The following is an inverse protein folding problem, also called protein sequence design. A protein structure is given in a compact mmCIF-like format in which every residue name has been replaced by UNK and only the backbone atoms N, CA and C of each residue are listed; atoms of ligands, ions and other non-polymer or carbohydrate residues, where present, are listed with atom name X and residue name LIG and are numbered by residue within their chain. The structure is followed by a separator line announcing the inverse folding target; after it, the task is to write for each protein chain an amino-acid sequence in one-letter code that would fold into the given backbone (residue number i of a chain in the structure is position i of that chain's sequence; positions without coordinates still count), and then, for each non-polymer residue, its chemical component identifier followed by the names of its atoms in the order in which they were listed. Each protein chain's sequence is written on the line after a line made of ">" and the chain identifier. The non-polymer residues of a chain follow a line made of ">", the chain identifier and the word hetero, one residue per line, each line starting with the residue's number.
data_IF_306343287417
#
_entry.id   IF_306343287417
#
_cell.length_a   1.000
_cell.length_b   1.000
_cell.length_c   1.000
_cell.angle_alpha   90.00
_cell.angle_beta   90.00
_cell.angle_gamma   90.00
#
_symmetry.space_group_name_H-M   'P 1'
#
loop_
_entity.id
_entity.type
_entity.pdbx_description
1 polymer ?
#
# COMPACT_ATOMS: atom_id res chain seq x y z
N UNK A 1 8.55 -16.14 2.31
CA UNK A 1 7.84 -16.60 3.34
C UNK A 1 6.75 -15.97 3.93
N UNK A 2 5.69 -16.14 3.83
CA UNK A 2 4.80 -15.40 4.73
C UNK A 2 5.12 -15.05 6.57
N UNK A 3 4.62 -14.00 6.20
CA UNK A 3 4.56 -13.55 7.45
C UNK A 3 3.05 -12.46 7.93
N UNK A 4 3.63 -12.83 9.37
CA UNK A 4 1.88 -11.78 9.88
C UNK A 4 2.13 -10.72 9.76
N UNK A 5 0.74 -10.21 9.61
CA UNK A 5 0.22 -8.52 9.10
C UNK A 5 0.57 -7.74 10.37
N UNK A 6 1.41 -7.07 10.54
CA UNK A 6 0.87 -6.23 12.02
C UNK A 6 -0.21 -5.26 11.96
N UNK A 7 -0.65 -5.09 12.65
CA UNK A 7 -2.17 -4.50 13.19
C UNK A 7 -2.03 -3.28 14.20
N UNK A 8 -2.87 -2.40 13.81
CA UNK A 8 -3.09 -0.87 14.62
C UNK A 8 -3.50 -1.41 16.20
N UNK A 9 -2.72 -0.77 17.02
CA UNK A 9 -2.00 0.19 17.50
C UNK A 9 -0.56 0.08 17.08
N UNK A 10 0.06 -1.21 16.75
CA UNK A 10 1.59 -1.51 16.74
C UNK A 10 2.35 -0.16 16.17
N UNK A 11 3.20 -0.13 16.87
CA UNK A 11 4.16 1.18 16.45
C UNK A 11 5.23 1.25 15.77
N UNK A 12 5.38 0.06 14.65
CA UNK A 12 6.14 0.26 13.67
C UNK A 12 5.25 0.54 12.25
N UNK A 13 3.75 0.57 12.51
CA UNK A 13 2.95 0.96 11.57
C UNK A 13 3.04 3.07 11.70
N UNK A 14 3.37 3.32 12.53
CA UNK A 14 3.36 4.89 12.66
C UNK A 14 5.29 5.53 12.50
N UNK A 15 5.74 4.40 12.11
CA UNK A 15 7.44 4.88 11.77
C UNK A 15 7.85 5.03 9.89
N UNK A 16 8.83 6.14 10.10
CA UNK A 16 9.01 6.26 8.68
C UNK A 16 10.07 5.51 8.69
N UNK A 17 10.25 4.31 7.19
CA UNK A 17 10.96 2.86 6.81
C UNK A 17 12.04 4.10 6.12
N UNK A 18 13.17 3.34 6.48
CA UNK A 18 14.38 3.83 5.60
C UNK A 18 14.73 3.79 4.39
N UNK A 19 15.49 3.91 3.15
CA UNK A 19 15.52 3.88 1.95
C UNK A 19 16.52 2.72 1.81
N UNK A 20 16.52 1.65 1.08
CA UNK A 20 17.78 0.70 0.87
C UNK A 20 18.55 1.17 -0.42
N UNK A 21 19.98 0.62 0.06
CA UNK A 21 20.85 0.87 -1.17
C UNK A 21 21.10 -0.12 -1.89
N UNK A 22 20.89 -0.14 -3.95
CA UNK A 22 20.97 -0.91 -4.19
C UNK A 22 21.51 -2.12 -3.88
N UNK A 23 22.98 -2.09 -3.31
CA UNK A 23 23.69 -2.96 -3.21
C UNK A 23 22.91 -4.00 -2.24
N UNK A 24 22.38 -3.95 -1.52
CA UNK A 24 21.31 -4.62 -0.39
C UNK A 24 20.33 -5.71 -1.06
N UNK A 25 21.08 -6.12 -2.05
CA UNK A 25 20.50 -7.43 -3.41
C UNK A 25 19.59 -8.59 -2.16
N UNK A 26 20.80 -9.13 -1.33
CA UNK A 26 19.70 -9.90 -0.32
C UNK A 26 18.66 -9.68 0.20
N UNK A 27 18.83 -8.42 1.06
CA UNK A 27 17.75 -7.75 1.76
C UNK A 27 16.58 -7.26 1.19
N UNK A 28 16.81 -7.21 -0.16
CA UNK A 28 15.91 -6.85 -1.38
C UNK A 28 15.32 -8.21 -1.72
N UNK A 29 15.63 -8.83 -2.20
CA UNK A 29 15.41 -10.07 -2.47
C UNK A 29 14.70 -11.11 -1.45
N UNK A 30 15.02 -10.61 -0.49
CA UNK A 30 14.37 -11.57 0.97
C UNK A 30 12.91 -10.71 1.34
N UNK A 31 12.97 -9.47 1.38
CA UNK A 31 11.60 -8.55 1.84
C UNK A 31 10.72 -8.82 0.31
N UNK A 32 11.59 -8.54 -0.59
CA UNK A 32 10.19 -8.87 -1.63
C UNK A 32 9.53 -10.22 -1.72
N UNK A 33 10.13 -11.24 -1.39
CA UNK A 33 9.85 -12.66 -1.51
C UNK A 33 8.75 -13.14 -0.12
N UNK A 34 8.85 -12.02 0.64
CA UNK A 34 7.70 -11.84 1.95
C UNK A 34 6.70 -11.09 1.91
N UNK A 35 6.90 -10.56 0.79
CA UNK A 35 6.12 -9.18 0.45
C UNK A 35 4.78 -9.90 -0.19
N UNK A 36 5.88 -10.71 -1.23
CA UNK A 36 4.30 -11.11 -2.55
C UNK A 36 4.05 -12.96 -1.95
N UNK A 37 4.65 -13.50 -1.24
CA UNK A 37 4.39 -14.71 -0.54
C UNK A 37 3.14 -14.51 0.30
N UNK A 38 3.28 -13.31 1.80
CA UNK A 38 1.96 -12.65 2.71
C UNK A 38 0.84 -12.20 1.54
N UNK A 39 0.97 -11.55 0.72
CA UNK A 39 -0.12 -10.49 0.12
C UNK A 39 -0.69 -11.85 -0.74
N UNK A 40 -0.12 -12.94 -1.67
CA UNK A 40 -0.63 -13.89 -2.13
C UNK A 40 -1.45 -14.92 -1.04
N UNK A 41 -1.38 -14.98 0.06
CA UNK A 41 -1.36 -15.57 1.24
C UNK A 41 -3.28 -15.48 1.63
N UNK A 42 -3.38 -13.87 0.88
CA UNK A 42 -4.53 -13.79 1.13
C UNK A 42 -5.20 -13.61 -0.27
N UNK A 43 -6.88 -13.77 -0.54
CA UNK A 43 -7.30 -14.32 -1.09
C UNK A 43 -7.95 -13.01 -2.32
N UNK A 44 -7.79 -11.55 -1.32
CA UNK A 44 -8.94 -10.22 -1.89
C UNK A 44 -7.33 -9.53 -1.35
N UNK A 45 -6.24 -9.79 -0.78
CA UNK A 45 -5.52 -8.53 -0.93
C UNK A 45 -4.71 -7.96 -1.99
N UNK A 46 -4.35 -6.27 -2.28
CA UNK A 46 -4.33 -5.95 -3.97
C UNK A 46 -2.87 -5.04 -3.11
N UNK A 47 -2.71 -4.82 -2.08
CA UNK A 47 -1.07 -4.41 -1.61
C UNK A 47 -1.10 -4.57 -0.22
N UNK A 48 0.38 -4.40 -0.42
CA UNK A 48 0.94 -4.31 0.94
C UNK A 48 2.39 -3.99 1.21
N UNK A 49 2.84 -2.89 2.58
CA UNK A 49 3.95 -2.36 2.48
C UNK A 49 4.69 -3.09 3.65
N UNK A 50 6.27 -2.83 2.90
CA UNK A 50 7.36 -3.77 4.34
C UNK A 50 6.86 -3.38 5.71
N UNK A 51 6.61 -2.16 6.12
CA UNK A 51 6.66 -2.10 7.23
C UNK A 51 5.35 -2.40 7.88
N UNK A 52 3.97 -3.11 7.04
CA UNK A 52 3.44 -4.19 7.93
C UNK A 52 3.64 -5.33 8.13
N UNK A 53 4.90 -5.90 7.92
CA UNK A 53 5.77 -6.79 8.42
C UNK A 53 6.34 -6.57 9.49
N UNK A 54 6.92 -5.65 9.81
CA UNK A 54 7.95 -5.13 10.89
C UNK A 54 9.29 -5.16 10.28
N UNK A 55 9.23 -4.90 8.71
CA UNK A 55 10.31 -4.43 7.85
C UNK A 55 10.83 -2.84 7.67
N UNK A 56 11.11 -1.91 8.05
CA UNK A 56 11.57 -0.78 8.32
C UNK A 56 11.80 -0.17 7.26
N UNK A 57 11.72 -0.79 5.73
CA UNK A 57 12.52 -0.63 4.81
C UNK A 57 11.64 -0.15 3.37
N UNK A 58 11.70 1.03 2.71
CA UNK A 58 11.13 1.51 1.33
C UNK A 58 10.90 0.28 0.56
N UNK A 59 10.17 -0.44 0.59
CA UNK A 59 9.10 -1.51 -0.22
C UNK A 59 8.07 -2.21 0.05
N UNK A 60 7.11 -2.00 -1.27
CA UNK A 60 5.78 -2.40 -1.34
C UNK A 60 5.86 -3.26 -2.17
N UNK A 61 4.70 -4.17 -2.59
CA UNK A 61 3.72 -4.86 -3.63
C UNK A 61 2.72 -4.47 -3.72
N UNK A 62 1.97 -4.42 -5.13
CA UNK A 62 0.76 -4.34 -5.34
C UNK A 62 0.40 -4.87 -7.02
N UNK A 63 -0.72 -5.25 -6.80
CA UNK A 63 -1.32 -6.32 -8.10
C UNK A 63 -2.85 -6.24 -7.77
N UNK A 64 -3.05 -5.19 -9.18
CA UNK A 64 -4.51 -5.33 -9.11
C UNK A 64 -5.74 -5.73 -10.45
N UNK A 65 -4.35 -6.94 -10.80
CA UNK A 65 -4.69 -7.56 -11.92
C UNK A 65 -5.87 -8.17 -11.65
N UNK A 66 -6.90 -7.73 -12.58
CA UNK A 66 -8.40 -8.77 -12.68
C UNK A 66 -9.20 -8.10 -11.35
N UNK A 67 -8.66 -7.46 -10.57
CA UNK A 67 -9.85 -6.72 -9.58
C UNK A 67 -11.02 -6.09 -10.23
N UNK A 68 -12.17 -5.96 -9.87
CA UNK A 68 -13.33 -5.01 -10.34
C UNK A 68 -13.34 -3.58 -10.11
N UNK A 69 -12.43 -3.51 -8.91
CA UNK A 69 -12.29 -1.95 -9.68
C UNK A 69 -11.73 -1.22 -10.72
N UNK A 70 -10.30 -2.01 -10.68
CA UNK A 70 -9.23 -1.41 -11.70
C UNK A 70 -9.78 -1.31 -13.09
N UNK A 71 -9.27 -0.39 -13.71
CA UNK A 71 -9.70 -0.26 -15.06
C UNK A 71 -8.24 -0.29 -15.99
N UNK A 72 -7.02 -0.71 -15.29
CA UNK A 72 -5.64 -0.36 -16.01
C UNK A 72 -4.70 -0.96 -14.78
N UNK A 73 -3.96 -1.57 -15.19
CA UNK A 73 -2.75 -2.24 -14.21
C UNK A 73 -1.36 -2.28 -15.10
N UNK A 74 -0.69 -2.44 -13.92
CA UNK A 74 0.82 -2.62 -14.31
C UNK A 74 1.53 -3.74 -13.85
N UNK A 75 0.28 -4.63 -13.86
CA UNK A 75 0.88 -5.94 -13.40
C UNK A 75 0.72 -6.18 -11.77
N UNK A 76 1.78 -6.97 -11.46
CA UNK A 76 2.70 -7.25 -10.15
C UNK A 76 3.83 -6.50 -10.38
N UNK A 77 3.31 -5.50 -9.27
CA UNK A 77 4.45 -4.40 -9.12
C UNK A 77 4.95 -4.54 -7.30
N UNK A 78 6.80 -5.14 -7.70
CA UNK A 78 7.32 -4.57 -6.17
C UNK A 78 8.45 -3.75 -6.50
N UNK A 79 8.15 -2.74 -5.91
CA UNK A 79 8.96 -1.50 -5.20
C UNK A 79 9.65 -1.07 -4.60
N UNK A 80 11.18 -0.91 -4.83
CA UNK A 80 11.99 -0.58 -3.60
C UNK A 80 12.62 0.87 -4.56
N UNK A 81 12.13 1.88 -2.69
CA UNK A 81 11.99 3.26 -2.93
C UNK A 81 11.23 3.52 -3.93
N UNK A 82 9.88 3.38 -3.35
CA UNK A 82 9.09 4.29 -4.21
C UNK A 82 8.73 5.61 -3.89
N UNK A 83 8.61 6.57 -4.86
CA UNK A 83 8.25 7.90 -4.41
C UNK A 83 7.54 8.57 -5.68
N UNK A 84 6.38 8.96 -5.24
CA UNK A 84 5.86 10.18 -5.92
C UNK A 84 6.59 11.54 -6.56
N UNK A 85 6.44 11.40 -8.04
CA UNK A 85 7.15 12.15 -8.64
C UNK A 85 5.75 13.55 -9.00
N UNK A 86 4.95 12.92 -9.45
CA UNK A 86 3.80 14.09 -10.09
C UNK A 86 1.90 12.87 -9.59
N UNK A 87 1.47 14.17 -9.15
CA UNK A 87 0.19 13.23 -8.71
C UNK A 87 -1.24 14.42 -9.15
N UNK A 88 -2.07 13.51 -10.28
CA UNK A 88 -3.06 14.86 -10.84
C UNK A 88 -3.82 14.09 -10.31
N UNK A 89 -5.33 15.14 -10.08
CA UNK A 89 -6.49 14.66 -10.04
C UNK A 89 -7.36 14.44 -8.57
N UNK A 90 -8.56 14.44 -8.18
CA UNK A 90 -8.76 13.58 -6.92
C UNK A 90 -9.92 12.91 -7.18
N UNK A 91 -10.09 12.13 -6.27
CA UNK A 91 -11.35 11.04 -6.48
C UNK A 91 -11.22 10.74 -4.95
N UNK A 92 -12.88 10.40 -3.96
CA UNK A 92 -12.74 9.89 -3.24
C UNK A 92 -13.08 8.82 -3.29
N UNK A 93 -12.95 7.34 -2.37
CA UNK A 93 -13.16 5.83 -2.53
C UNK A 93 -12.98 5.09 -1.10
N UNK A 94 -13.67 4.15 -1.44
CA UNK A 94 -13.29 3.54 0.11
C UNK A 94 -11.97 2.86 -0.23
N UNK A 95 -11.59 3.14 1.11
CA UNK A 95 -10.36 2.21 1.49
C UNK A 95 -10.75 1.14 2.84
N UNK A 96 -9.93 0.44 2.53
CA UNK A 96 -9.47 -0.44 3.73
C UNK A 96 -8.15 -1.23 3.75
N UNK A 97 -7.53 -1.41 4.92
CA UNK A 97 -6.60 -1.99 5.32
C UNK A 97 -6.02 -3.81 6.13
N UNK A 98 -5.27 -4.08 5.88
CA UNK A 98 -5.66 -5.76 6.09
C UNK A 98 -4.41 -5.03 8.10
N UNK A 99 -4.27 -3.70 8.29
CA UNK A 99 -3.60 -3.39 9.65
C UNK A 99 -4.57 -3.00 10.18
N UNK A 100 -6.11 -2.77 9.56
CA UNK A 100 -6.96 -2.38 10.17
C UNK A 100 -8.06 -2.73 9.67
N UNK A 101 -8.17 -4.11 9.82
CA UNK A 101 -9.70 -5.10 9.26
C UNK A 101 -10.76 -4.88 10.22
N UNK A 102 -10.95 -4.23 10.90
CA UNK A 102 -12.16 -3.55 11.60
C UNK A 102 -13.02 -2.35 11.07
N UNK A 103 -12.57 -1.39 10.23
CA UNK A 103 -12.46 -0.09 9.99
C UNK A 103 -12.13 -0.43 8.26
N UNK A 104 -13.37 0.55 7.92
CA UNK A 104 -13.21 0.87 6.05
C UNK A 104 -13.65 3.12 6.16
N UNK A 105 -12.62 3.09 5.03
CA UNK A 105 -13.10 4.95 5.69
C UNK A 105 -13.01 5.37 3.95
N UNK A 106 -13.69 6.74 4.30
CA UNK A 106 -13.43 7.22 2.29
C UNK A 106 -12.53 8.40 2.17
N UNK A 107 -11.66 8.00 1.75
CA UNK A 107 -10.41 8.25 1.46
C UNK A 107 -10.31 9.26 0.35
N UNK A 108 -9.80 10.50 -0.06
CA UNK A 108 -9.41 11.32 -1.32
C UNK A 108 -8.10 10.95 -1.94
N UNK A 109 -7.75 10.72 -2.65
CA UNK A 109 -6.71 10.16 -3.68
C UNK A 109 -6.23 10.66 -5.00
N UNK A 110 -5.33 11.54 -5.37
CA UNK A 110 -4.98 11.59 -6.45
C UNK A 110 -6.13 11.01 -7.76
N UNK A 111 -5.95 10.62 -9.12
CA UNK A 111 -6.67 9.65 -10.23
C UNK A 111 -5.15 9.01 -10.64
N UNK A 112 -4.46 10.27 -11.16
CA UNK A 112 -2.72 9.29 -11.79
C UNK A 112 -2.12 10.12 -11.34
N UNK A 113 -0.93 9.14 -10.97
CA UNK A 113 0.74 9.58 -10.57
C UNK A 113 1.21 9.11 -11.23
N UNK A 114 2.34 9.64 -11.33
CA UNK A 114 3.98 9.23 -12.34
C UNK A 114 4.47 8.73 -10.63
N UNK A 115 5.69 7.84 -10.98
CA UNK A 115 5.93 7.15 -9.29
C UNK A 115 7.43 6.77 -9.96
N UNK A 116 9.00 7.34 -9.29
CA UNK A 116 9.67 6.22 -9.59
C UNK A 116 10.10 5.38 -8.22
N UNK A 117 11.22 4.57 -8.88
CA UNK A 117 11.61 3.16 -8.04
C UNK A 117 13.10 3.32 -8.04
N UNK A 118 13.48 2.16 -7.69
CA UNK A 118 15.29 1.82 -7.89
C UNK A 118 14.77 1.39 -9.55
N UNK A 119 14.22 0.70 -10.15
CA UNK A 119 13.78 0.39 -11.58
C UNK A 119 13.39 1.03 -12.36
N UNK A 120 13.07 1.97 -12.30
CA UNK A 120 12.92 3.58 -13.29
C UNK A 120 11.18 4.44 -12.86
N UNK A 121 11.11 4.25 -13.56
CA UNK A 121 9.36 5.35 -13.85
C UNK A 121 8.31 4.62 -14.28
N UNK A 122 7.59 4.84 -13.67
CA UNK A 122 5.74 4.18 -14.16
C UNK A 122 4.76 4.94 -14.20
N UNK A 123 3.64 5.02 -14.80
CA UNK A 123 2.54 5.75 -14.66
C UNK A 123 1.50 4.87 -13.91
N UNK A 124 0.15 5.66 -13.60
CA UNK A 124 -0.18 4.94 -12.64
C UNK A 124 -1.51 5.40 -12.66
N UNK A 125 -3.00 4.59 -12.71
CA UNK A 125 -3.83 5.67 -12.70
C UNK A 125 -5.03 4.68 -12.01
N UNK A 126 -6.05 5.33 -11.57
CA UNK A 126 -7.44 4.55 -11.07
C UNK A 126 -7.38 4.11 -9.70
N UNK A 127 -7.68 3.19 -9.68
CA UNK A 127 -7.58 1.85 -8.46
C UNK A 127 -6.60 1.33 -7.90
N UNK A 128 -5.59 1.52 -8.96
CA UNK A 128 -3.91 0.73 -8.47
C UNK A 128 -2.96 2.27 -8.19
N UNK A 129 -3.48 3.24 -9.17
CA UNK A 129 -2.84 4.63 -8.63
C UNK A 129 -3.50 4.96 -6.50
N UNK A 130 -4.53 4.50 -6.44
CA UNK A 130 -5.24 4.53 -5.10
C UNK A 130 -4.44 3.48 -4.12
N UNK A 131 -4.31 2.35 -4.77
CA UNK A 131 -3.32 1.43 -3.93
C UNK A 131 -2.10 1.74 -3.18
N UNK A 132 -1.61 2.52 -4.73
CA UNK A 132 0.08 2.54 -4.74
C UNK A 132 0.11 3.34 -3.38
N UNK A 133 -0.89 4.50 -3.62
CA UNK A 133 -0.81 6.09 -2.80
C UNK A 133 -1.04 5.41 -1.53
N UNK A 134 -1.51 4.75 -1.01
CA UNK A 134 -1.94 3.68 0.07
C UNK A 134 -1.02 2.92 0.79
N UNK A 135 0.30 2.45 -0.49
CA UNK A 135 1.01 1.26 0.47
C UNK A 135 2.26 2.51 0.62
N UNK A 136 2.22 3.33 -0.29
CA UNK A 136 3.52 4.46 0.26
C UNK A 136 3.18 5.29 1.34
N UNK A 137 2.06 5.54 1.69
CA UNK A 137 2.16 6.23 2.94
C UNK A 137 2.45 5.02 4.22
N UNK A 138 1.98 4.09 4.15
CA UNK A 138 2.56 3.19 5.30
C UNK A 138 4.56 3.39 4.94
N UNK A 139 4.92 3.63 4.19
CA UNK A 139 6.50 3.95 3.64
C UNK A 139 6.75 5.28 5.01
N UNK A 140 5.72 6.22 4.82
CA UNK A 140 5.99 7.78 5.46
C UNK A 140 5.28 7.40 7.55
N UNK A 141 5.09 6.29 7.86
CA UNK A 141 4.17 6.09 9.06
C UNK A 141 2.80 6.73 8.71
N UNK A 142 2.15 6.61 7.57
CA UNK A 142 0.49 7.22 7.83
C UNK A 142 -0.21 5.60 7.33
N UNK A 143 -1.53 6.13 7.80
CA UNK A 143 -2.74 5.11 7.75
C UNK A 143 -4.00 5.88 7.01
N UNK A 144 -4.28 4.84 6.20
CA UNK A 144 -5.52 5.54 5.74
C UNK A 144 -6.58 6.79 6.38
N UNK A 145 -6.64 6.33 7.44
CA UNK A 145 -7.12 6.92 8.62
C UNK A 145 -7.02 8.52 8.92
N UNK A 146 -5.71 8.69 8.64
CA UNK A 146 -4.83 10.19 8.50
C UNK A 146 -5.29 10.82 7.31
N UNK A 147 -5.63 9.86 6.45
CA UNK A 147 -6.41 10.97 5.27
C UNK A 147 -7.61 11.43 5.03
N UNK A 148 -8.37 11.08 5.80
CA UNK A 148 -10.03 11.06 5.85
C UNK A 148 -10.29 12.23 6.41
N UNK A 149 -11.22 13.66 5.55
CA UNK A 149 -11.52 14.69 5.65
C UNK A 149 -12.43 14.53 7.33
N UNK A 150 -12.87 13.78 7.42
CA UNK A 150 -13.44 13.51 8.82
C UNK A 150 -14.17 11.99 9.28
N UNK A 151 -13.60 12.04 10.58
CA UNK A 151 -13.58 10.57 11.54
C UNK A 151 -14.72 10.21 11.93
N UNK A 152 -15.70 11.28 11.72
CA UNK A 152 -17.53 10.63 12.29
C UNK A 152 -18.00 11.11 10.86
N UNK A 153 -17.87 11.42 10.10
CA UNK A 153 -18.69 10.71 8.88
C UNK A 153 -18.05 10.15 7.53
N UNK A 154 -16.80 10.00 7.79
CA UNK A 154 -16.26 9.36 6.36
C UNK A 154 -15.34 7.78 7.37
N UNK A 155 -15.59 7.40 8.28
CA UNK A 155 -15.12 5.95 9.21
C UNK A 155 -16.31 5.62 9.17
N UNK A 156 -16.43 3.98 8.31
CA UNK A 156 -17.13 3.11 8.58
C UNK A 156 -16.71 1.58 9.18
N UNK A 157 -17.69 1.18 10.00
CA UNK A 157 -17.51 -0.42 10.83
C UNK A 157 -17.31 -1.27 9.25
N UNK A 158 -16.61 -2.40 9.16
CA UNK A 158 -16.55 -2.97 8.37
C UNK A 158 -17.29 -4.28 8.46
N UNK A 159 -18.80 -4.60 7.92
CA UNK A 159 -19.82 -5.32 8.14
C UNK A 159 -19.34 -6.68 7.97
N UNK A 160 -19.58 -7.30 8.78
CA UNK A 160 -19.09 -8.90 9.07
C UNK A 160 -19.92 -10.00 7.56
N UNK A 161 -19.35 -9.82 6.64
CA UNK A 161 -20.16 -11.38 6.07
C UNK A 161 -20.15 -12.45 7.14
N UNK A 162 -21.64 -12.76 6.97
CA UNK A 162 -22.25 -13.40 7.42
C UNK A 162 -22.01 -15.21 7.14
#
# INVERSE_FOLDING_TARGET
>A
MVRAVLRYPHPALKQVARELDPAEEEEIARVAADLVDTMDSFGHCVGLAATQLGEMVRMVAVDVTGHKKATASNGRLVLVNPRIVEATGAEVGREGCLSIPELTANVRRATTIELASADGTLRSEGFEARCLQHELDHLDGLLFLDRVDSLTADVFRRKRRG
#
